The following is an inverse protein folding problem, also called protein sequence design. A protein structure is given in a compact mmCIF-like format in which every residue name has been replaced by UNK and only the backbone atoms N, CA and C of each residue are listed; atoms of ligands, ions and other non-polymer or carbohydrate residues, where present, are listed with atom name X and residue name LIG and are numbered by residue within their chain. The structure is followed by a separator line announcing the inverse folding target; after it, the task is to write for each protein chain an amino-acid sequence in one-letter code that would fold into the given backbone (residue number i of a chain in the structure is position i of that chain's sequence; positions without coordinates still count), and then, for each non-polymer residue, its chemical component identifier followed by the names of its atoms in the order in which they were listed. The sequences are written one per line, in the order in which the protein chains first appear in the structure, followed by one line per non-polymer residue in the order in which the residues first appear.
data_IF_688584950983
#
_entry.id   IF_688584950983
#
_cell.length_a   1.000
_cell.length_b   1.000
_cell.length_c   1.000
_cell.angle_alpha   90.00
_cell.angle_beta   90.00
_cell.angle_gamma   90.00
#
_symmetry.space_group_name_H-M   'P 1'
#
loop_
_entity.id
_entity.type
_entity.pdbx_description
1 polymer ?
#
# COMPACT_ATOMS: atom_id res chain seq x y z
N UNK A 1 1.00 -22.58 -17.68
CA UNK A 1 -0.03 -22.56 -16.42
C UNK A 1 0.78 -21.69 -15.33
N UNK A 2 0.35 -20.37 -15.23
CA UNK A 2 0.98 -19.53 -14.39
C UNK A 2 0.98 -20.42 -13.02
N UNK A 3 1.77 -20.70 -11.94
CA UNK A 3 1.77 -21.19 -10.53
C UNK A 3 0.71 -20.50 -10.31
N UNK A 4 -0.24 -21.96 -9.51
CA UNK A 4 -1.41 -21.62 -8.40
C UNK A 4 -1.59 -21.11 -7.39
N UNK A 5 -0.63 -19.59 -7.20
CA UNK A 5 -0.71 -18.51 -6.78
C UNK A 5 -1.50 -17.17 -7.75
N UNK A 6 -2.60 -17.02 -7.69
CA UNK A 6 -3.39 -16.38 -8.21
C UNK A 6 -2.68 -14.68 -7.03
N UNK A 7 -2.02 -14.04 -7.39
CA UNK A 7 -1.76 -12.81 -6.64
C UNK A 7 -3.96 -12.12 -6.54
N UNK A 8 -4.65 -12.49 -5.79
CA UNK A 8 -5.66 -12.31 -5.65
C UNK A 8 -5.30 -11.33 -4.39
N UNK A 9 -6.02 -10.08 -4.86
CA UNK A 9 -6.32 -9.21 -3.90
C UNK A 9 -7.88 -9.62 -3.46
N UNK A 10 -7.75 -9.30 -2.23
CA UNK A 10 -9.57 -9.15 -1.36
C UNK A 10 -9.98 -8.10 -2.51
N UNK A 11 -11.38 -8.31 -3.46
CA UNK A 11 -11.23 -7.09 -4.19
C UNK A 11 -11.77 -7.28 -5.53
N UNK A 12 -11.11 -8.88 -5.96
CA UNK A 12 -11.63 -9.31 -7.42
C UNK A 12 -10.96 -8.24 -8.87
N UNK A 13 -9.64 -7.72 -8.73
CA UNK A 13 -9.10 -7.24 -9.69
C UNK A 13 -7.74 -7.80 -9.97
N UNK A 14 -7.46 -8.93 -11.13
CA UNK A 14 -6.29 -9.12 -11.43
C UNK A 14 -5.31 -8.24 -11.55
N UNK A 15 -4.24 -8.39 -11.17
CA UNK A 15 -3.10 -7.62 -11.64
C UNK A 15 -2.94 -8.07 -13.19
N UNK A 16 -3.38 -7.62 -14.30
CA UNK A 16 -3.48 -7.97 -15.78
C UNK A 16 -2.46 -6.83 -16.49
N UNK A 17 -2.35 -5.81 -15.69
CA UNK A 17 -1.23 -4.81 -16.51
C UNK A 17 -0.16 -4.59 -15.49
N UNK A 18 1.21 -4.58 -15.78
CA UNK A 18 2.37 -4.01 -15.19
C UNK A 18 2.91 -2.70 -16.11
N UNK A 19 3.81 -2.40 -15.28
CA UNK A 19 4.99 -1.49 -16.39
C UNK A 19 6.12 -2.65 -15.74
N UNK A 20 6.98 -3.21 -17.08
CA UNK A 20 7.87 -4.05 -16.70
C UNK A 20 9.47 -3.60 -17.88
N UNK A 21 10.11 -3.68 -16.74
CA UNK A 21 11.71 -3.19 -17.29
C UNK A 21 12.57 -4.88 -16.68
N UNK A 22 13.82 -5.09 -17.68
CA UNK A 22 14.90 -5.70 -17.56
C UNK A 22 16.23 -4.63 -17.04
N UNK A 23 16.80 -5.08 -16.92
CA UNK A 23 18.44 -4.39 -16.54
C UNK A 23 19.49 -3.79 -17.25
N UNK A 24 18.50 -4.31 -18.80
CA UNK A 24 18.85 -3.66 -20.14
C UNK A 24 18.01 -3.24 -20.71
N UNK A 25 17.12 -2.87 -20.47
CA UNK A 25 16.12 -1.99 -20.98
C UNK A 25 16.36 -0.65 -20.14
N UNK A 26 16.23 0.41 -21.21
CA UNK A 26 16.42 1.79 -20.86
C UNK A 26 15.21 2.18 -20.55
N UNK A 27 14.02 2.00 -20.61
CA UNK A 27 12.46 1.95 -19.94
C UNK A 27 11.63 0.91 -19.92
N UNK A 28 10.69 1.59 -18.76
CA UNK A 28 9.48 0.57 -18.60
C UNK A 28 8.63 0.73 -19.77
N UNK A 29 7.90 -0.64 -20.28
CA UNK A 29 7.02 -1.14 -21.23
C UNK A 29 6.13 -1.23 -20.22
N UNK A 30 4.69 -1.63 -21.03
CA UNK A 30 3.59 -2.02 -21.10
C UNK A 30 3.50 -3.43 -21.28
N UNK A 31 3.33 -4.21 -20.03
CA UNK A 31 3.10 -5.59 -20.08
C UNK A 31 1.94 -6.42 -19.50
N UNK A 32 1.31 -7.05 -20.43
CA UNK A 32 -0.32 -7.92 -20.07
C UNK A 32 0.10 -8.85 -19.91
N UNK A 33 0.26 -9.72 -18.32
CA UNK A 33 0.59 -10.85 -17.99
C UNK A 33 -0.26 -12.31 -18.70
N UNK A 34 -1.60 -11.47 -18.95
CA UNK A 34 -2.45 -12.57 -19.56
C UNK A 34 -2.19 -13.21 -21.32
N UNK A 35 -1.27 -11.95 -21.92
CA UNK A 35 -1.56 -12.35 -23.45
C UNK A 35 -0.13 -12.22 -23.58
N UNK A 36 0.73 -11.41 -23.41
CA UNK A 36 1.84 -10.94 -23.74
C UNK A 36 3.10 -11.94 -23.42
N UNK A 37 3.65 -12.25 -24.12
CA UNK A 37 5.25 -12.87 -24.58
C UNK A 37 6.60 -12.10 -24.63
N UNK A 38 7.80 -12.83 -24.43
CA UNK A 38 8.75 -12.30 -24.16
C UNK A 38 9.94 -12.94 -24.75
N UNK A 39 10.60 -12.72 -25.70
CA UNK A 39 11.55 -13.79 -26.20
C UNK A 39 13.21 -13.82 -25.94
N UNK A 40 13.64 -15.01 -25.15
CA UNK A 40 15.05 -14.91 -24.72
C UNK A 40 16.02 -14.43 -26.27
N UNK A 41 16.19 -14.42 -27.35
CA UNK A 41 16.56 -13.72 -28.47
C UNK A 41 16.59 -12.12 -27.98
N UNK A 42 15.97 -11.43 -27.11
CA UNK A 42 15.98 -10.00 -27.13
C UNK A 42 16.85 -9.62 -25.81
N UNK A 43 17.40 -10.19 -25.42
CA UNK A 43 18.52 -10.57 -24.16
C UNK A 43 19.91 -10.53 -24.74
N UNK A 44 20.27 -11.20 -26.18
CA UNK A 44 21.10 -11.31 -26.60
C UNK A 44 21.86 -12.76 -26.18
N UNK A 45 23.36 -12.53 -25.44
CA UNK A 45 23.94 -13.18 -24.84
C UNK A 45 24.05 -13.28 -23.31
N UNK A 46 23.35 -12.55 -22.58
CA UNK A 46 23.15 -13.08 -20.97
C UNK A 46 22.64 -13.85 -21.11
N UNK A 47 23.78 -14.69 -19.72
CA UNK A 47 23.36 -15.99 -19.36
C UNK A 47 22.24 -15.69 -17.83
N UNK A 48 21.73 -14.95 -17.81
CA UNK A 48 21.16 -14.37 -16.47
C UNK A 48 20.38 -13.00 -16.89
N UNK A 49 19.09 -12.71 -16.36
CA UNK A 49 18.76 -11.18 -16.64
C UNK A 49 17.63 -10.85 -15.39
N UNK A 50 17.85 -10.02 -14.53
CA UNK A 50 16.74 -9.17 -13.77
C UNK A 50 15.91 -8.80 -14.20
N UNK A 51 14.51 -8.64 -13.91
CA UNK A 51 13.27 -8.30 -14.32
C UNK A 51 12.59 -6.85 -12.72
N UNK A 52 12.44 -6.15 -13.62
CA UNK A 52 11.63 -5.21 -12.39
C UNK A 52 10.68 -5.15 -13.15
N UNK A 53 9.27 -4.93 -12.05
CA UNK A 53 7.98 -4.76 -12.38
C UNK A 53 7.25 -3.90 -11.75
N UNK A 54 6.49 -2.84 -11.93
CA UNK A 54 5.47 -1.84 -11.28
C UNK A 54 4.15 -2.10 -11.51
N UNK A 55 3.50 -2.30 -10.54
CA UNK A 55 1.73 -2.12 -10.37
C UNK A 55 1.21 -1.00 -9.34
N UNK A 56 0.34 -0.20 -10.00
CA UNK A 56 -0.41 0.10 -11.24
C UNK A 56 0.90 0.35 -11.99
N UNK A 57 0.29 0.06 -13.36
CA UNK A 57 1.30 0.50 -14.51
C UNK A 57 1.44 1.82 -14.43
N UNK A 58 3.14 2.23 -14.44
CA UNK A 58 3.72 3.70 -14.64
C UNK A 58 2.47 4.40 -15.63
N UNK A 59 2.73 5.78 -15.27
CA UNK A 59 2.32 6.70 -16.31
C UNK A 59 3.70 7.10 -17.07
N UNK A 60 3.01 7.09 -18.65
CA UNK A 60 4.37 7.49 -19.91
C UNK A 60 5.03 8.07 -19.67
N UNK A 61 5.01 9.29 -18.82
CA UNK A 61 5.50 10.39 -18.42
C UNK A 61 7.17 10.10 -17.83
N UNK A 62 6.92 9.04 -16.56
CA UNK A 62 7.76 8.38 -15.99
C UNK A 62 7.87 6.99 -16.61
N UNK A 63 7.77 6.34 -17.71
CA UNK A 63 8.57 5.19 -17.93
C UNK A 63 9.51 4.88 -18.19
N UNK A 64 10.46 6.11 -18.47
CA UNK A 64 12.18 6.37 -18.86
C UNK A 64 12.88 6.61 -17.68
N UNK A 65 12.27 7.46 -16.31
CA UNK A 65 12.75 7.56 -15.37
C UNK A 65 13.05 6.82 -14.12
N UNK A 66 14.29 7.30 -13.62
CA UNK A 66 14.74 6.50 -12.10
C UNK A 66 13.75 6.45 -11.10
N UNK A 67 12.76 7.20 -10.79
CA UNK A 67 11.95 7.59 -9.40
C UNK A 67 11.25 8.45 -9.86
N UNK A 68 9.91 8.31 -9.38
CA UNK A 68 8.56 8.64 -9.41
C UNK A 68 8.13 9.02 -8.17
N UNK A 69 7.10 10.36 -7.93
CA UNK A 69 6.18 10.98 -6.13
C UNK A 69 5.54 9.79 -6.18
N UNK A 70 5.74 9.51 -5.18
CA UNK A 70 3.95 8.87 -4.59
C UNK A 70 3.26 9.31 -3.94
N UNK A 71 1.94 9.48 -3.54
CA UNK A 71 1.21 9.92 -2.32
C UNK A 71 0.26 8.98 -1.74
N UNK A 72 0.22 8.77 -0.77
CA UNK A 72 -0.72 7.95 -0.04
C UNK A 72 -2.30 8.52 -0.60
N UNK A 73 -3.15 7.24 -0.16
CA UNK A 73 -4.57 7.43 -0.37
C UNK A 73 -4.97 5.56 -0.17
N UNK A 74 -6.04 6.04 -1.32
CA UNK A 74 -6.34 4.71 -1.47
C UNK A 74 -5.65 3.96 -2.58
N UNK A 75 -4.83 4.57 -2.91
CA UNK A 75 -4.23 3.30 -4.13
C UNK A 75 -3.19 2.71 -3.32
N UNK A 76 -2.81 1.35 -3.90
CA UNK A 76 -1.76 0.40 -3.39
C UNK A 76 -0.96 0.46 -4.51
N UNK A 77 -0.01 0.34 -4.18
CA UNK A 77 1.70 0.26 -5.18
C UNK A 77 2.50 -1.15 -5.10
N UNK A 78 2.66 -1.86 -5.83
CA UNK A 78 3.74 -2.95 -5.77
C UNK A 78 4.76 -3.02 -6.88
N UNK A 79 5.53 -3.43 -6.21
CA UNK A 79 7.16 -3.47 -6.71
C UNK A 79 7.49 -4.84 -7.17
N UNK A 80 7.77 -5.84 -7.51
CA UNK A 80 8.25 -7.01 -8.39
C UNK A 80 9.57 -7.12 -8.70
N UNK A 81 9.81 -8.49 -8.06
CA UNK A 81 11.40 -8.47 -8.90
C UNK A 81 11.24 -9.83 -9.67
N UNK A 82 12.28 -10.60 -10.63
CA UNK A 82 12.32 -11.49 -10.96
C UNK A 82 14.23 -11.73 -11.37
N UNK A 83 14.47 -12.99 -10.80
CA UNK A 83 15.99 -13.54 -11.64
C UNK A 83 16.01 -14.41 -12.68
N UNK A 84 16.15 -14.59 -14.16
CA UNK A 84 15.48 -15.10 -14.62
C UNK A 84 16.72 -16.05 -15.35
N UNK A 85 17.54 -16.88 -15.25
CA UNK A 85 18.22 -17.97 -16.60
C UNK A 85 17.91 -18.15 -17.95
N UNK A 86 18.96 -17.82 -18.92
CA UNK A 86 18.53 -18.23 -20.62
C UNK A 86 17.79 -19.57 -20.54
N UNK A 87 17.12 -19.40 -21.43
CA UNK A 87 15.84 -20.65 -21.96
C UNK A 87 15.04 -20.83 -20.73
N UNK A 88 14.80 -20.21 -19.36
CA UNK A 88 14.21 -20.50 -18.62
C UNK A 88 12.24 -20.10 -19.25
N UNK A 89 11.83 -21.56 -19.32
CA UNK A 89 10.47 -21.18 -19.65
C UNK A 89 9.21 -20.10 -19.45
N UNK A 90 9.39 -19.32 -17.95
CA UNK A 90 8.57 -18.69 -17.07
C UNK A 90 9.72 -18.02 -16.16
N UNK A 91 8.98 -16.64 -15.79
CA UNK A 91 10.06 -15.81 -15.03
C UNK A 91 8.91 -15.51 -13.39
N UNK A 92 8.87 -15.87 -12.43
CA UNK A 92 8.35 -15.73 -11.72
C UNK A 92 8.71 -14.06 -10.43
N UNK A 93 7.98 -13.01 -11.19
CA UNK A 93 7.70 -11.90 -10.44
C UNK A 93 7.67 -12.00 -8.97
N UNK A 94 8.59 -11.70 -7.73
CA UNK A 94 7.88 -11.30 -6.93
C UNK A 94 7.61 -9.93 -6.01
N UNK A 95 6.29 -9.78 -6.34
CA UNK A 95 6.07 -8.54 -5.83
C UNK A 95 5.82 -8.73 -4.50
N UNK A 96 6.41 -7.02 -4.22
CA UNK A 96 5.77 -6.94 -2.71
C UNK A 96 5.55 -5.22 -2.97
N UNK A 97 4.25 -5.22 -1.42
CA UNK A 97 3.98 -4.10 -1.18
C UNK A 97 4.71 -3.00 -0.62
N UNK A 98 4.60 -1.14 -1.79
CA UNK A 98 5.30 -0.30 -1.20
C UNK A 98 5.22 0.36 -0.09
N UNK A 99 3.70 0.42 -0.29
CA UNK A 99 2.82 1.35 0.72
C UNK A 99 2.74 0.57 1.92
N UNK A 100 1.97 1.53 3.38
CA UNK A 100 1.50 1.08 4.37
C UNK A 100 0.01 1.55 4.51
N UNK A 101 -0.88 0.24 4.34
CA UNK A 101 -2.43 0.17 5.16
C UNK A 101 -2.34 0.54 6.21
N UNK A 102 -2.40 1.34 7.21
CA UNK A 102 -3.23 2.26 8.35
C UNK A 102 -4.56 2.24 8.35
N UNK A 103 -5.30 0.76 8.74
CA UNK A 103 -6.56 1.13 9.17
C UNK A 103 -6.80 1.76 10.47
N UNK A 104 -7.83 2.87 11.36
CA UNK A 104 -8.37 3.34 12.43
C UNK A 104 -9.80 2.85 12.51
N UNK A 105 -9.83 2.17 14.05
CA UNK A 105 -10.98 2.09 14.67
C UNK A 105 -11.30 3.31 15.68
N UNK A 106 -11.99 3.19 16.15
CA UNK A 106 -12.44 4.32 17.46
C UNK A 106 -12.93 3.08 18.04
N UNK A 107 -13.07 3.12 19.88
CA UNK A 107 -13.79 1.99 21.05
C UNK A 107 -14.11 3.25 21.70
N UNK A 108 -15.15 2.50 22.17
CA UNK A 108 -16.05 3.39 23.64
C UNK A 108 -15.29 2.76 24.80
N UNK A 109 -15.49 3.34 26.08
CA UNK A 109 -15.29 2.93 27.04
C UNK A 109 -15.14 1.70 27.71
N UNK A 110 -16.16 0.77 27.20
CA UNK A 110 -16.31 -0.64 27.26
C UNK A 110 -15.20 -1.68 26.90
N UNK A 111 -14.79 -1.18 25.71
CA UNK A 111 -13.99 -1.54 24.41
C UNK A 111 -14.56 -1.93 22.90
N UNK A 112 -15.78 -1.80 22.97
CA UNK A 112 -16.19 -2.24 21.90
C UNK A 112 -16.10 -0.77 20.71
N UNK A 113 -16.22 -1.40 19.57
CA UNK A 113 -16.38 -0.56 18.38
C UNK A 113 -17.25 0.79 18.37
N UNK A 114 -17.06 1.89 18.39
CA UNK A 114 -18.03 2.60 18.24
C UNK A 114 -18.87 2.78 17.40
N UNK A 115 -20.29 3.11 17.49
CA UNK A 115 -21.20 2.16 16.27
C UNK A 115 -21.58 2.97 15.65
N UNK A 116 -21.48 4.26 15.43
CA UNK A 116 -21.91 5.10 14.41
C UNK A 116 -20.58 5.54 13.26
N UNK A 117 -20.67 6.56 12.35
CA UNK A 117 -19.94 7.05 11.59
C UNK A 117 -18.69 7.67 12.21
N UNK A 118 -17.25 7.50 11.95
CA UNK A 118 -16.27 8.18 12.61
C UNK A 118 -15.43 9.16 11.29
N UNK A 119 -15.22 9.50 11.77
CA UNK A 119 -14.13 10.78 11.01
C UNK A 119 -12.65 10.91 12.09
N UNK A 120 -11.39 10.56 11.44
CA UNK A 120 -10.50 10.79 12.49
C UNK A 120 -9.45 11.14 11.04
N UNK A 121 -8.48 12.63 11.93
CA UNK A 121 -7.34 12.88 10.75
C UNK A 121 -6.20 12.96 11.32
N UNK A 122 -5.31 13.10 11.08
CA UNK A 122 -3.71 13.48 11.20
C UNK A 122 -3.09 13.97 10.77
N UNK A 123 -1.88 14.84 10.93
CA UNK A 123 -0.83 15.80 10.69
C UNK A 123 0.09 14.06 10.47
N UNK A 124 0.69 13.57 8.82
CA UNK A 124 0.93 12.25 8.78
C UNK A 124 2.13 12.60 7.72
N UNK A 125 3.30 12.65 7.47
CA UNK A 125 3.98 11.86 5.95
C UNK A 125 2.80 11.44 4.97
N UNK A 126 2.46 11.75 3.95
CA UNK A 126 2.09 11.64 2.87
C UNK A 126 2.49 11.33 1.44
N UNK A 127 3.50 11.60 1.42
CA UNK A 127 4.45 12.03 -0.08
C UNK A 127 5.57 11.43 -0.11
N UNK A 128 6.19 11.36 -1.18
CA UNK A 128 7.84 10.39 -1.24
C UNK A 128 7.87 9.95 -2.70
N UNK A 129 9.43 9.47 -2.81
CA UNK A 129 10.17 9.67 -3.78
C UNK A 129 10.17 8.18 -3.71
N UNK A 130 9.50 7.63 -4.77
CA UNK A 130 10.08 5.81 -5.06
C UNK A 130 11.21 5.86 -6.12
N UNK A 131 12.27 4.90 -6.10
CA UNK A 131 13.29 4.48 -6.36
C UNK A 131 12.45 3.44 -7.50
N UNK A 132 12.38 3.38 -8.85
CA UNK A 132 12.13 2.63 -9.76
C UNK A 132 13.09 1.35 -10.24
N UNK A 133 13.88 1.21 -9.41
CA UNK A 133 14.91 -0.19 -9.97
C UNK A 133 14.88 -1.12 -8.63
N UNK A 134 14.28 -0.54 -7.77
CA UNK A 134 14.71 -1.13 -6.20
C UNK A 134 13.17 -1.37 -5.70
N UNK A 135 12.12 -0.54 -6.01
CA UNK A 135 10.68 0.00 -5.37
C UNK A 135 11.15 0.70 -3.66
N UNK A 136 12.65 1.24 -3.71
CA UNK A 136 12.54 1.77 -2.34
C UNK A 136 11.77 3.23 -1.96
N UNK A 137 10.92 3.90 -0.92
CA UNK A 137 10.89 4.76 -0.58
C UNK A 137 11.37 5.84 0.28
N UNK A 138 11.66 6.99 -0.42
CA UNK A 138 12.09 8.02 0.52
C UNK A 138 10.82 8.82 0.74
N UNK A 139 10.55 9.19 2.03
CA UNK A 139 9.30 9.68 2.65
C UNK A 139 9.97 10.94 2.88
N UNK A 140 9.42 12.38 1.91
CA UNK A 140 9.60 13.43 1.97
C UNK A 140 9.32 14.06 3.58
N UNK A 141 9.97 15.20 4.18
CA UNK A 141 9.34 15.28 5.56
C UNK A 141 8.33 16.63 5.02
N UNK A 142 7.44 16.33 4.38
CA UNK A 142 6.12 17.42 4.26
C UNK A 142 5.39 16.35 4.88
N UNK A 143 4.54 17.11 5.96
CA UNK A 143 3.27 16.48 6.59
C UNK A 143 1.79 16.76 5.85
N UNK A 144 1.04 15.99 5.88
CA UNK A 144 -0.17 16.52 4.77
C UNK A 144 -1.44 16.03 5.98
N UNK A 145 -2.71 16.55 6.03
CA UNK A 145 -3.91 16.34 6.69
C UNK A 145 -4.19 14.92 6.17
N UNK A 146 -4.38 14.05 6.87
CA UNK A 146 -4.91 12.50 6.25
C UNK A 146 -5.87 12.51 7.40
N UNK A 147 -6.73 12.12 6.52
CA UNK A 147 -8.35 11.90 7.16
C UNK A 147 -8.92 10.18 6.72
N UNK A 148 -9.31 9.60 7.91
CA UNK A 148 -10.06 8.40 8.11
C UNK A 148 -11.18 8.43 8.49
N UNK A 149 -11.86 7.61 7.18
CA UNK A 149 -13.75 8.06 7.38
C UNK A 149 -13.88 6.46 7.25
N UNK A 150 -15.24 6.24 8.19
CA UNK A 150 -15.90 5.05 8.29
C UNK A 150 -17.25 5.46 8.52
N UNK A 151 -18.18 5.13 7.61
CA UNK A 151 -19.44 5.38 7.22
C UNK A 151 -20.44 4.05 7.98
N UNK A 152 -20.88 4.43 9.12
CA UNK A 152 -22.04 3.20 9.29
C UNK A 152 -23.25 3.25 8.55
N UNK A 153 -23.15 1.67 8.03
CA UNK A 153 -24.09 1.26 6.94
C UNK A 153 -25.53 0.90 7.83
N UNK A 154 -26.69 1.28 7.10
CA UNK A 154 -27.74 1.46 8.24
C UNK A 154 -28.53 -0.23 7.38
N UNK A 155 -28.18 -0.64 6.56
CA UNK A 155 -28.02 -1.79 5.88
C UNK A 155 -28.01 -2.98 6.29
N UNK A 156 -26.89 -3.36 6.71
CA UNK A 156 -26.14 -4.63 7.41
C UNK A 156 -25.50 -4.55 8.22
N UNK A 157 -26.47 -5.42 9.46
CA UNK A 157 -26.16 -5.25 11.14
C UNK A 157 -24.90 -5.34 11.81
N UNK A 158 -24.66 -4.01 11.60
CA UNK A 158 -23.32 -3.28 11.92
C UNK A 158 -21.84 -3.40 11.04
N UNK A 159 -21.89 -4.37 10.05
CA UNK A 159 -20.70 -4.16 9.33
C UNK A 159 -20.25 -3.13 8.91
N UNK A 160 -19.12 -2.72 9.48
CA UNK A 160 -18.36 -1.23 9.40
C UNK A 160 -16.83 -1.76 8.13
N UNK A 161 -17.19 -0.65 6.91
CA UNK A 161 -16.22 -0.85 6.20
C UNK A 161 -15.15 -0.17 7.14
N UNK A 162 -14.34 -0.36 7.60
CA UNK A 162 -12.66 -0.14 8.10
C UNK A 162 -11.93 0.74 6.59
N UNK A 163 -12.12 2.13 6.28
CA UNK A 163 -11.22 2.23 5.17
C UNK A 163 -9.52 2.24 5.80
N UNK A 164 -9.11 1.47 5.08
CA UNK A 164 -7.63 1.60 5.22
C UNK A 164 -6.81 2.79 4.31
N UNK A 165 -6.35 4.05 4.75
CA UNK A 165 -5.03 4.85 3.98
C UNK A 165 -4.00 3.80 3.85
N UNK A 166 -3.76 3.70 2.85
CA UNK A 166 -2.01 3.23 2.13
C UNK A 166 -0.97 4.71 2.44
N UNK A 167 -0.57 4.52 3.38
CA UNK A 167 0.30 5.44 3.77
C UNK A 167 1.64 4.99 3.05
N UNK A 168 2.79 6.05 3.39
CA UNK A 168 4.29 5.40 2.87
C UNK A 168 4.99 5.55 4.20
N UNK A 169 5.91 4.60 4.30
CA UNK A 169 6.78 3.91 5.05
C UNK A 169 7.38 5.33 5.93
N UNK A 170 6.97 5.51 7.49
CA UNK A 170 7.30 6.87 7.98
C UNK A 170 7.49 6.74 9.65
N UNK A 171 8.12 7.14 10.34
CA UNK A 171 7.94 7.30 11.43
C UNK A 171 6.46 8.10 12.32
N UNK A 172 5.73 7.59 12.97
CA UNK A 172 4.39 7.93 13.85
C UNK A 172 5.19 8.24 15.18
N UNK A 173 5.43 9.95 15.66
CA UNK A 173 6.00 10.05 16.98
C UNK A 173 4.96 9.41 18.34
N UNK A 174 5.26 9.47 19.49
CA UNK A 174 4.68 9.43 20.59
C UNK A 174 3.83 10.88 20.66
N UNK A 175 3.02 10.82 21.69
CA UNK A 175 2.03 12.59 20.99
C UNK A 175 1.65 12.74 20.08
N UNK A 176 1.18 12.22 18.81
CA UNK A 176 0.83 12.63 17.47
C UNK A 176 -0.38 12.30 17.76
N UNK A 177 -0.69 13.72 17.49
CA UNK A 177 -2.44 13.76 17.27
C UNK A 177 -2.99 13.42 16.13
N UNK A 178 -4.38 12.68 16.79
CA UNK A 178 -5.26 12.55 16.33
C UNK A 178 -6.55 12.94 16.45
N UNK A 179 -7.17 13.54 15.72
CA UNK A 179 -8.45 14.39 16.08
C UNK A 179 -9.28 14.06 15.81
N UNK A 180 -10.40 13.32 16.78
CA UNK A 180 -11.52 11.97 16.45
C UNK A 180 -12.83 13.06 16.28
N UNK A 181 -13.97 12.89 14.99
CA UNK A 181 -15.33 13.16 15.12
C UNK A 181 -15.94 12.44 15.38
N UNK A 182 -17.13 11.86 16.03
CA UNK A 182 -17.96 10.85 16.02
C UNK A 182 -19.56 11.59 15.53
N UNK A 183 -19.96 10.65 14.87
CA UNK A 183 -21.37 11.03 14.50
C UNK A 183 -22.53 11.42 15.16
N UNK A 184 -22.43 11.34 16.37
CA UNK A 184 -23.19 11.43 17.69
C UNK A 184 -23.03 13.13 18.62
N UNK A 185 -21.77 13.26 17.80
CA UNK A 185 -21.54 15.12 17.72
C UNK A 185 -20.24 15.09 19.42
N UNK A 186 -19.91 13.91 18.97
CA UNK A 186 -18.36 13.97 20.60
C UNK A 186 -17.43 14.10 19.39
N UNK A 187 -16.46 15.30 19.80
CA UNK A 187 -15.21 15.77 18.94
C UNK A 187 -13.53 15.43 20.30
N UNK A 188 -13.08 15.02 20.00
CA UNK A 188 -11.68 15.01 21.10
C UNK A 188 -9.95 14.78 20.10
N UNK A 189 -9.43 15.18 21.11
CA UNK A 189 -7.65 14.86 20.26
C UNK A 189 -7.59 13.53 21.40
N UNK A 190 -7.37 12.28 20.55
CA UNK A 190 -6.30 11.39 21.04
C UNK A 190 -4.87 11.26 20.30
N UNK A 191 -4.18 11.03 20.98
CA UNK A 191 -2.07 10.95 20.83
C UNK A 191 -2.22 9.50 20.97
N UNK A 192 -0.55 9.31 20.23
CA UNK A 192 -0.13 8.10 19.58
C UNK A 192 0.63 7.69 21.18
N UNK A 193 0.73 6.93 21.72
CA UNK A 193 1.21 6.59 22.91
C UNK A 193 2.62 5.91 22.51
N UNK A 194 2.84 5.15 21.69
CA UNK A 194 4.47 4.69 22.02
C UNK A 194 4.78 5.33 20.34
N UNK A 195 6.03 5.46 19.86
CA UNK A 195 6.46 5.61 18.84
C UNK A 195 6.33 4.19 18.03
N UNK A 196 6.01 4.47 16.78
CA UNK A 196 6.14 3.26 15.60
C UNK A 196 6.57 3.51 14.53
N UNK A 197 7.81 2.68 13.77
CA UNK A 197 8.37 2.91 12.59
C UNK A 197 7.09 1.65 11.74
N UNK A 198 6.57 2.63 10.79
CA UNK A 198 5.59 1.96 9.99
C UNK A 198 6.42 0.96 8.53
N UNK A 199 5.94 -0.07 7.94
CA UNK A 199 7.01 -0.19 7.16
C UNK A 199 6.44 -0.70 6.60
N UNK A 200 7.16 -0.79 4.66
CA UNK A 200 6.46 -1.38 3.65
C UNK A 200 6.14 -2.72 3.37
N UNK A 201 5.02 -3.24 2.97
CA UNK A 201 4.10 -4.59 3.29
C UNK A 201 3.43 -4.96 4.33
N UNK A 202 3.53 -4.40 5.46
CA UNK A 202 3.18 -4.58 6.45
C UNK A 202 2.26 -4.10 6.45
N UNK A 203 0.69 -4.47 7.50
CA UNK A 203 -0.70 -3.71 7.57
C UNK A 203 -0.77 -3.45 9.24
N UNK A 204 -0.94 -2.33 9.42
CA UNK A 204 -1.33 -1.60 10.99
C UNK A 204 -2.70 -1.38 11.20
N UNK A 205 -3.18 -1.07 12.01
CA UNK A 205 -4.17 -0.94 12.98
C UNK A 205 -4.11 0.40 14.25
N UNK A 206 -4.94 1.33 13.74
CA UNK A 206 -5.02 2.41 15.14
C UNK A 206 -6.16 2.05 15.94
N UNK A 207 -5.57 2.00 17.06
CA UNK A 207 -6.47 1.60 17.36
C UNK A 207 -6.94 2.81 18.60
N UNK A 208 -8.29 4.01 18.95
CA UNK A 208 -8.26 4.88 19.35
C UNK A 208 -9.31 4.89 20.26
N UNK A 209 -8.68 4.86 22.18
CA UNK A 209 -9.62 4.84 23.01
C UNK A 209 -9.47 5.99 24.02
N UNK A 210 -9.98 6.41 24.18
CA UNK A 210 -9.93 7.73 24.90
C UNK A 210 -9.07 8.57 24.40
N UNK A 211 -8.38 9.33 25.18
CA UNK A 211 -7.19 10.33 24.72
C UNK A 211 -5.87 9.88 24.39
N UNK A 212 -5.95 8.04 23.98
CA UNK A 212 -4.97 7.39 23.35
C UNK A 212 -5.12 6.49 22.02
N UNK A 213 -4.36 6.53 21.08
CA UNK A 213 -3.74 6.08 19.80
C UNK A 213 -2.72 4.67 20.18
N UNK A 214 -3.45 3.59 20.12
CA UNK A 214 -1.68 2.83 20.05
C UNK A 214 -2.21 2.21 18.44
N UNK A 215 -0.63 1.97 18.08
CA UNK A 215 -0.82 1.37 16.50
C UNK A 215 0.09 0.01 16.61
N UNK A 216 -0.47 -1.24 15.89
CA UNK A 216 0.08 -1.95 16.20
C UNK A 216 0.18 -3.09 14.62
N UNK A 217 1.17 -3.70 14.33
CA UNK A 217 0.60 -4.36 12.64
C UNK A 217 -0.57 -5.26 13.39
N UNK A 218 -1.39 -4.99 12.23
CA UNK A 218 -2.09 -6.20 12.33
C UNK A 218 -2.59 -7.25 10.89
N UNK A 219 -1.99 -8.33 11.23
CA UNK A 219 -2.22 -9.27 10.04
C UNK A 219 -3.40 -9.77 9.98
N UNK A 220 -4.43 -8.72 9.67
CA UNK A 220 -5.91 -8.92 8.86
C UNK A 220 -5.99 -9.21 7.67
N UNK A 221 -6.12 -10.63 7.25
CA UNK A 221 -6.79 -10.89 6.39
C UNK A 221 -8.27 -9.96 5.95
N UNK A 222 -8.09 -9.47 5.08
CA UNK A 222 -9.16 -8.46 4.65
C UNK A 222 -10.21 -9.67 4.33
N UNK A 223 -11.33 -9.89 4.82
CA UNK A 223 -12.54 -10.68 4.60
C UNK A 223 -12.58 -10.14 3.24
N UNK A 224 -12.47 -11.68 2.36
CA UNK A 224 -13.57 -11.81 0.94
C UNK A 224 -14.82 -11.60 0.81
#
# INVERSE_FOLDING_TARGET
MIGDEVLSRAGGTSIDVISMRTELDDAFTVFNLREDTRSWEEFGKADEVLFYAHYPRLPEDVSGAETRVLKGGTDDYLFGQAKAVNGQQQVCLQFKRVMVPLAVEVLEEDGNPYPGSIEVGALLKNKGVQNLKDGSVTTLDEKEYTKFECVANSTTRGVKAIIAINLLPQKIEKGTPFQVQLSDGRAYTATVAETVLLKSGENYKAVVKGDKVTITIFDGSIPL
#
